data_IF_230533946091
#
_entry.id   IF_230533946091
#
_cell.length_a   1.000
_cell.length_b   1.000
_cell.length_c   1.000
_cell.angle_alpha   90.00
_cell.angle_beta   90.00
_cell.angle_gamma   90.00
#
_symmetry.space_group_name_H-M   'P 1'
#
loop_
_entity.id
_entity.type
_entity.pdbx_description
1 polymer ?
#
# COMPACT_ATOMS: atom_id res chain seq x y z
N UNK A 1 -9.92 -13.59 20.33
CA UNK A 1 -10.24 -12.57 19.71
C UNK A 1 -11.04 -12.91 18.50
N UNK A 2 -12.28 -11.93 18.90
CA UNK A 2 -13.58 -12.19 18.26
C UNK A 2 -13.45 -11.17 16.19
N UNK A 3 -14.12 -12.05 15.49
CA UNK A 3 -14.31 -11.63 14.57
C UNK A 3 -14.13 -9.99 14.11
N UNK A 4 -14.97 -9.25 14.99
CA UNK A 4 -14.81 -7.82 14.52
C UNK A 4 -13.48 -7.20 15.15
N UNK A 5 -12.92 -7.45 16.11
CA UNK A 5 -11.48 -7.35 16.39
C UNK A 5 -10.38 -7.74 15.86
N UNK A 6 -10.71 -8.54 15.09
CA UNK A 6 -9.74 -9.25 13.86
C UNK A 6 -9.76 -8.62 12.61
N UNK A 7 -10.95 -8.12 12.38
CA UNK A 7 -11.31 -7.18 11.02
C UNK A 7 -10.47 -5.90 11.23
N UNK A 8 -11.11 -5.25 12.33
CA UNK A 8 -10.52 -3.79 12.71
C UNK A 8 -8.95 -3.72 12.82
N UNK A 9 -8.37 -4.76 13.36
CA UNK A 9 -6.78 -4.89 12.98
C UNK A 9 -6.47 -4.82 11.86
N UNK A 10 -6.92 -5.90 11.17
CA UNK A 10 -6.60 -5.99 9.72
C UNK A 10 -7.13 -5.17 8.46
N UNK A 11 -7.97 -4.05 8.40
CA UNK A 11 -7.95 -2.89 8.52
C UNK A 11 -7.28 -2.26 8.89
N UNK A 12 -7.30 -1.89 9.68
CA UNK A 12 -6.47 -0.59 10.59
C UNK A 12 -5.26 -0.14 10.10
N UNK A 13 -4.18 -1.80 10.25
CA UNK A 13 -3.02 -1.68 10.00
C UNK A 13 -2.37 -2.10 8.02
N UNK A 14 -3.70 -2.49 7.79
CA UNK A 14 -3.89 -2.67 6.05
C UNK A 14 -2.74 -1.96 5.18
N UNK A 15 -3.54 -0.47 5.00
CA UNK A 15 -3.08 0.11 4.30
C UNK A 15 -2.33 0.94 4.91
N UNK A 16 -1.59 1.01 5.96
CA UNK A 16 -0.48 1.85 6.17
C UNK A 16 0.92 0.86 5.84
N UNK A 17 0.43 -0.59 6.30
CA UNK A 17 2.17 -0.76 6.33
C UNK A 17 1.80 -1.46 4.51
N UNK A 18 0.90 -1.27 3.39
CA UNK A 18 0.75 -1.74 2.11
C UNK A 18 2.07 -0.21 1.70
N UNK A 19 1.36 0.90 2.02
CA UNK A 19 2.39 2.54 1.99
C UNK A 19 4.11 1.82 2.16
N UNK A 20 4.05 1.84 3.34
CA UNK A 20 5.40 1.83 3.99
C UNK A 20 5.97 1.15 3.13
N UNK A 21 5.50 -0.60 2.44
CA UNK A 21 6.48 -1.44 1.50
C UNK A 21 6.46 -0.71 0.37
N UNK A 22 5.30 -0.08 -0.03
CA UNK A 22 5.33 0.50 -1.05
C UNK A 22 6.39 1.86 -1.52
N UNK A 23 6.39 2.60 -0.36
CA UNK A 23 7.60 3.73 -0.48
C UNK A 23 8.90 3.27 -0.67
N UNK A 24 9.19 1.89 0.31
CA UNK A 24 10.36 1.62 0.57
C UNK A 24 11.30 1.05 -1.12
N UNK A 25 9.80 0.41 -1.99
CA UNK A 25 10.33 -0.24 -3.43
C UNK A 25 10.62 0.90 -4.35
N UNK A 26 9.35 1.52 -4.29
CA UNK A 26 9.17 3.19 -5.08
C UNK A 26 10.61 3.48 -5.02
N UNK A 27 11.14 4.03 -3.87
CA UNK A 27 12.15 4.65 -3.87
C UNK A 27 13.82 3.77 -4.52
N UNK A 28 14.03 2.41 -3.69
CA UNK A 28 15.05 1.62 -4.57
C UNK A 28 14.60 1.39 -5.84
N UNK A 29 13.53 1.50 -6.91
CA UNK A 29 13.46 1.36 -8.27
C UNK A 29 13.53 2.74 -8.63
N UNK A 30 13.48 3.94 -8.14
CA UNK A 30 13.82 5.49 -8.81
C UNK A 30 14.63 5.31 -8.58
N UNK A 31 15.86 4.83 -7.03
CA UNK A 31 17.42 5.04 -7.30
C UNK A 31 18.53 4.43 -8.23
N UNK A 32 17.82 3.32 -8.43
CA UNK A 32 18.40 2.21 -9.51
C UNK A 32 18.09 2.82 -10.99
N UNK A 33 16.96 3.02 -11.07
CA UNK A 33 16.91 3.78 -12.43
C UNK A 33 17.70 4.96 -12.14
N UNK A 34 18.13 6.06 -11.73
CA UNK A 34 18.67 7.30 -11.70
C UNK A 34 20.45 6.85 -11.77
N UNK A 35 20.43 6.00 -11.19
CA UNK A 35 22.29 5.20 -11.31
C UNK A 35 22.24 4.79 -13.09
N UNK A 36 21.29 4.14 -13.09
CA UNK A 36 21.42 3.37 -14.59
C UNK A 36 21.36 4.52 -15.31
N UNK A 37 20.48 5.78 -15.33
CA UNK A 37 20.36 7.02 -16.32
C UNK A 37 22.19 7.72 -16.51
N UNK A 38 22.66 7.75 -15.43
CA UNK A 38 23.53 8.27 -14.89
C UNK A 38 24.77 7.73 -15.84
N UNK A 39 24.53 6.29 -15.80
CA UNK A 39 25.62 5.38 -16.08
C UNK A 39 25.96 5.25 -17.87
N UNK A 40 24.68 5.32 -18.38
CA UNK A 40 23.89 4.96 -19.69
C UNK A 40 22.81 6.36 -20.04
N UNK A 41 23.10 7.36 -20.77
CA UNK A 41 22.23 8.46 -20.64
C UNK A 41 21.52 8.19 -21.84
N UNK A 42 22.16 7.61 -23.07
CA UNK A 42 21.48 7.15 -24.04
C UNK A 42 20.30 6.54 -23.80
N UNK A 43 20.16 5.51 -22.72
CA UNK A 43 19.01 4.50 -22.62
C UNK A 43 18.01 5.36 -21.73
N UNK A 44 18.27 6.57 -21.46
CA UNK A 44 17.17 6.91 -20.65
C UNK A 44 15.71 6.94 -20.75
N UNK A 45 14.86 6.61 -22.00
CA UNK A 45 13.92 6.63 -22.27
C UNK A 45 13.52 5.22 -22.28
N UNK A 46 14.57 3.93 -22.29
CA UNK A 46 14.38 3.17 -22.26
C UNK A 46 14.14 2.69 -20.50
N UNK A 47 15.23 3.12 -19.57
CA UNK A 47 15.11 3.13 -18.32
C UNK A 47 13.63 3.81 -17.94
N UNK A 48 13.35 4.75 -18.17
CA UNK A 48 12.05 5.30 -17.76
C UNK A 48 10.98 4.63 -17.79
N UNK A 49 10.81 4.05 -18.75
CA UNK A 49 9.79 3.22 -19.01
C UNK A 49 9.37 1.70 -18.61
N UNK A 50 10.99 1.31 -18.15
CA UNK A 50 10.72 0.31 -17.29
C UNK A 50 10.42 0.29 -16.05
N UNK A 51 11.08 1.96 -15.72
CA UNK A 51 10.74 2.59 -13.98
C UNK A 51 8.81 3.03 -14.00
N UNK A 52 8.48 3.36 -15.20
CA UNK A 52 7.27 3.69 -14.67
C UNK A 52 6.39 2.66 -14.86
N UNK A 53 6.74 1.06 -15.43
CA UNK A 53 6.13 0.00 -15.39
C UNK A 53 6.42 -0.28 -13.83
N UNK A 54 7.21 -0.60 -13.64
CA UNK A 54 7.74 -1.06 -12.01
C UNK A 54 6.88 -0.36 -10.76
N UNK A 55 6.88 0.89 -10.92
CA UNK A 55 6.11 1.73 -10.21
C UNK A 55 4.73 1.72 -10.23
N UNK A 56 3.98 1.50 -11.68
CA UNK A 56 2.57 1.29 -11.97
C UNK A 56 2.05 -0.27 -10.80
N UNK A 57 3.24 -0.99 -11.35
CA UNK A 57 2.71 -2.39 -10.60
C UNK A 57 2.50 -2.49 -8.99
N UNK A 58 3.84 -1.49 -8.26
CA UNK A 58 3.82 -1.18 -7.15
C UNK A 58 2.44 -0.45 -6.76
N UNK A 59 2.31 0.37 -7.58
CA UNK A 59 0.80 1.12 -6.98
C UNK A 59 -0.70 0.14 -7.05
N UNK A 60 -0.35 -0.70 -8.09
CA UNK A 60 -1.44 -1.55 -8.06
C UNK A 60 -1.94 -2.41 -6.85
N UNK A 61 -0.84 -2.79 -6.57
CA UNK A 61 -0.90 -3.40 -4.74
C UNK A 61 -1.46 -2.09 -3.81
N UNK A 62 -1.13 -1.12 -3.35
CA UNK A 62 -1.08 -0.29 -2.97
C UNK A 62 -2.87 0.08 -3.36
N UNK A 63 -3.43 0.44 -4.78
CA UNK A 63 -4.76 0.62 -4.96
C UNK A 63 -5.59 -0.59 -4.27
N UNK A 64 -5.47 -1.83 -4.42
CA UNK A 64 -6.03 -2.48 -4.22
C UNK A 64 -6.48 -2.87 -2.33
N UNK A 65 -5.03 -2.45 -1.62
CA UNK A 65 -5.74 -2.51 -0.31
C UNK A 65 -6.61 -1.38 0.11
N UNK A 66 -6.14 -0.34 -0.67
CA UNK A 66 -7.40 1.16 -0.64
C UNK A 66 -8.90 0.93 -1.21
N UNK A 67 -8.94 0.36 -1.99
CA UNK A 67 -9.84 -0.04 -2.81
C UNK A 67 -10.76 -1.08 -1.63
N UNK A 68 -10.32 -2.16 -0.70
CA UNK A 68 -10.77 -2.94 0.43
C UNK A 68 -11.01 -2.34 1.21
N UNK A 69 -10.27 -0.96 1.69
CA UNK A 69 -10.53 0.00 2.78
C UNK A 69 -11.78 0.80 2.36
N UNK A 70 -11.79 1.48 1.36
CA UNK A 70 -13.02 2.09 0.58
C UNK A 70 -14.41 0.97 0.67
N UNK A 71 -14.24 0.29 0.60
CA UNK A 71 -15.17 -1.12 0.47
C UNK A 71 -15.84 -1.55 2.27
N UNK A 72 -14.99 -1.42 2.84
CA UNK A 72 -15.16 -1.64 4.04
C UNK A 72 -15.54 0.04 4.84
N UNK A 73 -15.54 1.01 4.69
CA UNK A 73 -15.62 2.51 5.02
C UNK A 73 -17.30 2.13 5.31
N UNK A 74 -17.32 3.09 6.85
CA UNK A 74 -18.73 2.98 7.59
C UNK A 74 -19.12 1.31 7.46
N UNK A 75 -18.62 -0.09 7.08
CA UNK A 75 -19.43 -1.21 7.69
C UNK A 75 -18.24 -1.97 8.81
N UNK A 76 -17.46 -1.22 9.18
CA UNK A 76 -16.81 -1.51 10.42
C UNK A 76 -17.69 -1.20 11.93
N UNK A 77 -17.71 -2.28 12.44
CA UNK A 77 -18.37 -1.55 14.12
C UNK A 77 -17.89 -0.16 14.56
N UNK A 78 -18.73 0.75 15.39
CA UNK A 78 -17.99 1.21 16.13
C UNK A 78 -17.18 0.62 17.00
N UNK A 79 -15.86 1.93 17.08
CA UNK A 79 -14.92 1.36 18.33
C UNK A 79 -15.79 1.34 19.74
N UNK A 80 -16.77 1.96 20.44
CA UNK A 80 -17.14 2.57 21.12
C UNK A 80 -17.91 1.40 21.50
N UNK A 81 -19.21 0.64 20.16
CA UNK A 81 -20.29 -0.06 20.44
C UNK A 81 -19.41 -0.97 20.57
N UNK A 82 -18.08 -1.76 19.65
CA UNK A 82 -17.85 -3.30 19.91
C UNK A 82 -17.32 -3.04 21.57
N UNK A 83 -16.35 -1.77 22.09
CA UNK A 83 -16.21 -2.43 23.92
C UNK A 83 -17.39 -2.02 24.51
N UNK A 84 -18.47 -1.79 24.45
CA UNK A 84 -19.73 -2.06 25.14
C UNK A 84 -20.26 -3.74 24.72
N UNK A 85 -20.03 -4.20 23.53
CA UNK A 85 -20.54 -5.24 23.00
C UNK A 85 -19.71 -6.56 23.68
N UNK A 86 -18.43 -6.56 24.18
CA UNK A 86 -17.19 -7.48 24.69
C UNK A 86 -17.51 -7.17 26.12
N UNK A 87 -17.95 -6.21 26.59
CA UNK A 87 -17.98 -5.77 28.48
C UNK A 87 -19.07 -6.41 28.78
N UNK A 88 -20.39 -6.95 28.35
CA UNK A 88 -20.98 -7.87 28.39
C UNK A 88 -21.19 -9.56 28.18
#
# INVERSE_FOLDING_TARGET
MDYPSILALVVGFGLPLAVAFAALAQGNAASTAMEGIARQPEAAGDIRGALILSLALIESLVIYVLLSFLLLFGRLPGVMEYIQSAGQ
#
